data_IF_306098536544
#
_entry.id   IF_306098536544
#
_cell.length_a   1.000
_cell.length_b   1.000
_cell.length_c   1.000
_cell.angle_alpha   90.00
_cell.angle_beta   90.00
_cell.angle_gamma   90.00
#
_symmetry.space_group_name_H-M   'P 1'
#
loop_
_entity.id
_entity.type
_entity.pdbx_description
1 polymer ?
#
# COMPACT_ATOMS: atom_id res chain seq x y z
N UNK A 1 -12.62 -17.31 -6.84
CA UNK A 1 -12.94 -16.09 -6.05
C UNK A 1 -14.28 -16.53 -5.95
N UNK A 2 -14.60 -16.50 -3.96
CA UNK A 2 -16.17 -16.86 -4.02
C UNK A 2 -16.94 -15.85 -4.39
N UNK A 3 -16.89 -14.91 -4.78
CA UNK A 3 -18.05 -14.10 -4.93
C UNK A 3 -18.93 -13.15 -6.20
N UNK A 4 -17.22 -13.32 -7.23
CA UNK A 4 -16.75 -12.87 -8.47
C UNK A 4 -16.99 -11.19 -8.27
N UNK A 5 -16.95 -10.62 -7.52
CA UNK A 5 -16.98 -8.85 -7.26
C UNK A 5 -15.63 -8.14 -7.15
N UNK A 6 -15.75 -7.46 -8.12
CA UNK A 6 -14.36 -6.34 -8.52
C UNK A 6 -14.05 -5.64 -7.27
N UNK A 7 -15.27 -5.13 -6.36
CA UNK A 7 -15.80 -4.43 -5.46
C UNK A 7 -15.23 -4.90 -4.32
N UNK A 8 -14.99 -6.25 -3.92
CA UNK A 8 -14.33 -6.91 -2.65
C UNK A 8 -13.25 -6.13 -2.94
N UNK A 9 -12.12 -6.58 -4.31
CA UNK A 9 -11.00 -5.66 -4.06
C UNK A 9 -10.60 -4.07 -4.13
N UNK A 10 -11.54 -3.69 -4.57
CA UNK A 10 -11.45 -1.75 -4.16
C UNK A 10 -11.93 -1.68 -3.04
N UNK A 11 -12.99 -2.06 -2.10
CA UNK A 11 -12.77 -1.86 -1.00
C UNK A 11 -11.41 -2.42 0.20
N UNK A 12 -11.38 -3.34 -0.26
CA UNK A 12 -10.26 -3.83 0.15
C UNK A 12 -8.69 -3.05 0.15
N UNK A 13 -8.37 -2.40 -1.18
CA UNK A 13 -7.17 -1.16 -1.61
C UNK A 13 -7.45 -0.32 -1.08
N UNK A 14 -8.86 0.34 -0.93
CA UNK A 14 -9.40 1.49 -0.56
C UNK A 14 -9.10 1.93 1.10
N UNK A 15 -8.95 0.71 1.91
CA UNK A 15 -8.46 0.41 3.61
C UNK A 15 -7.26 0.58 3.47
N UNK A 16 -6.74 -0.07 2.83
CA UNK A 16 -5.15 -0.51 2.82
C UNK A 16 -4.50 0.69 2.75
N UNK A 17 -4.85 1.68 1.86
CA UNK A 17 -4.25 3.17 0.95
C UNK A 17 -4.71 4.42 2.42
N UNK A 18 -5.92 4.23 2.62
CA UNK A 18 -6.01 4.77 4.26
C UNK A 18 -5.58 4.86 5.10
N UNK A 19 -5.04 3.58 5.67
CA UNK A 19 -3.93 2.88 6.45
C UNK A 19 -2.97 3.84 6.56
N UNK A 20 -2.21 3.25 5.29
CA UNK A 20 -1.11 3.41 4.68
C UNK A 20 -0.53 5.01 5.05
N UNK A 21 -1.71 6.00 4.47
CA UNK A 21 -1.84 7.39 4.29
C UNK A 21 -1.49 7.64 5.91
N UNK A 22 -2.59 7.22 6.99
CA UNK A 22 -2.74 7.79 8.15
C UNK A 22 -1.43 7.14 8.84
N UNK A 23 -0.74 6.13 8.03
CA UNK A 23 1.13 5.95 9.06
C UNK A 23 1.77 6.69 8.39
N UNK A 24 1.84 7.59 7.10
CA UNK A 24 2.64 8.09 6.75
C UNK A 24 2.86 10.02 7.49
N UNK A 25 1.73 10.38 7.97
CA UNK A 25 2.07 11.37 9.10
C UNK A 25 2.86 10.85 10.25
N UNK A 26 2.93 9.72 10.82
CA UNK A 26 3.40 9.29 11.69
C UNK A 26 4.76 8.56 11.82
N UNK A 27 5.22 7.39 11.05
CA UNK A 27 6.02 6.71 10.40
C UNK A 27 7.20 7.58 9.36
N UNK A 28 7.57 8.30 9.96
CA UNK A 28 9.24 8.81 9.27
C UNK A 28 9.95 7.50 9.05
N UNK A 29 10.52 7.23 7.51
CA UNK A 29 11.27 7.09 7.53
C UNK A 29 12.52 7.37 7.53
N UNK A 30 12.88 8.63 6.58
CA UNK A 30 14.03 9.44 7.04
C UNK A 30 14.59 10.21 8.52
N UNK A 31 15.51 10.33 8.46
CA UNK A 31 16.48 10.37 9.86
C UNK A 31 15.75 10.08 10.80
N UNK A 32 15.78 8.60 10.53
CA UNK A 32 15.91 7.48 11.92
C UNK A 32 17.17 6.59 11.74
N UNK A 33 16.97 5.95 13.32
CA UNK A 33 18.03 5.21 13.14
C UNK A 33 17.93 3.79 11.95
N UNK A 34 19.08 2.78 11.66
CA UNK A 34 19.00 2.27 10.67
C UNK A 34 17.95 1.14 10.77
N UNK A 35 18.09 0.60 11.96
CA UNK A 35 16.86 -0.41 12.10
C UNK A 35 15.41 -0.34 12.45
N UNK A 36 15.43 0.81 12.76
CA UNK A 36 13.88 1.46 12.63
C UNK A 36 13.42 1.87 11.37
N UNK A 37 14.42 2.35 10.77
CA UNK A 37 14.07 2.86 9.38
C UNK A 37 13.72 1.58 8.36
N UNK A 38 14.85 1.00 8.79
CA UNK A 38 14.86 -1.02 7.76
C UNK A 38 13.12 -1.15 7.86
N UNK A 39 12.70 -1.23 8.93
CA UNK A 39 11.32 -1.79 9.35
C UNK A 39 10.19 -1.25 8.54
N UNK A 40 10.06 0.27 8.93
CA UNK A 40 9.59 1.24 8.54
C UNK A 40 9.18 0.94 7.18
N UNK A 41 10.69 1.08 6.08
CA UNK A 41 10.59 0.93 4.65
C UNK A 41 10.46 -0.34 4.31
N UNK A 42 10.17 -1.47 4.90
CA UNK A 42 9.75 -2.60 5.01
C UNK A 42 8.43 -2.42 4.49
N UNK A 43 7.98 -2.01 5.64
CA UNK A 43 6.11 -2.09 5.66
C UNK A 43 5.81 -1.41 4.25
N UNK A 44 6.56 -0.01 4.48
CA UNK A 44 5.54 0.69 2.78
C UNK A 44 5.88 0.04 2.01
N UNK A 45 6.85 -0.44 1.88
CA UNK A 45 7.61 -1.43 0.29
C UNK A 45 6.08 -2.60 -0.23
N UNK A 46 6.19 -3.03 1.43
CA UNK A 46 4.98 -4.38 1.08
C UNK A 46 3.91 -3.91 0.81
N UNK A 47 3.59 -2.83 1.13
CA UNK A 47 2.24 -1.93 1.12
C UNK A 47 1.63 -1.54 0.14
N UNK A 48 2.89 -0.52 -0.33
CA UNK A 48 3.13 -0.79 -2.13
C UNK A 48 3.00 -1.91 -3.23
N UNK A 49 4.19 -2.67 -2.46
CA UNK A 49 3.58 -3.83 -3.75
C UNK A 49 2.12 -5.14 -3.60
N UNK A 50 1.43 -4.86 -2.71
CA UNK A 50 0.20 -5.25 -1.95
C UNK A 50 -0.61 -4.19 -3.11
N UNK A 51 -0.85 -2.90 -3.17
CA UNK A 51 -0.87 -1.84 -3.77
C UNK A 51 -1.25 -2.22 -5.50
N UNK A 52 0.02 -1.95 -5.58
CA UNK A 52 0.25 -2.65 -7.33
C UNK A 52 -0.33 -3.72 -7.87
N UNK A 53 -0.35 -5.12 -7.20
CA UNK A 53 -0.96 -5.88 -7.53
C UNK A 53 -2.85 -5.82 -7.81
N UNK A 54 -2.78 -5.16 -6.41
CA UNK A 54 -4.21 -5.38 -6.23
C UNK A 54 -5.19 -4.39 -7.41
N UNK A 55 -4.32 -3.29 -7.70
CA UNK A 55 -4.74 -1.82 -9.02
C UNK A 55 -4.03 -3.25 -10.36
N UNK A 56 -3.44 -3.42 -10.55
CA UNK A 56 -3.28 -4.78 -11.66
C UNK A 56 -4.18 -5.80 -11.67
N UNK A 57 -4.67 -6.17 -11.11
CA UNK A 57 -6.06 -7.02 -11.41
C UNK A 57 -7.20 -6.60 -11.10
N UNK A 58 -7.42 -5.54 -10.95
CA UNK A 58 -8.72 -4.13 -11.42
C UNK A 58 -8.39 -3.67 -12.76
N UNK A 59 -7.51 -4.48 -13.32
CA UNK A 59 -7.24 -3.72 -14.86
C UNK A 59 -6.26 -2.24 -14.61
N UNK A 60 -6.06 -2.02 -13.83
CA UNK A 60 -5.44 -0.57 -13.78
C UNK A 60 -3.94 -0.49 -14.19
N UNK A 61 -3.46 0.42 -14.36
CA UNK A 61 -1.89 0.58 -14.83
C UNK A 61 -1.18 1.62 -13.25
N UNK A 62 -0.84 1.20 -12.77
CA UNK A 62 0.15 1.66 -11.27
C UNK A 62 1.03 2.48 -11.98
N UNK A 63 1.47 4.24 -11.70
CA UNK A 63 2.28 4.71 -11.71
C UNK A 63 3.23 5.11 -11.02
N UNK A 64 4.49 5.44 -11.05
CA UNK A 64 5.21 5.59 -10.46
C UNK A 64 5.48 7.45 -9.84
N UNK A 65 4.97 8.14 -10.62
CA UNK A 65 4.47 9.60 -9.98
C UNK A 65 3.40 10.20 -10.69
N UNK A 66 2.44 10.90 -9.94
CA UNK A 66 1.09 11.32 -10.63
C UNK A 66 1.75 12.76 -10.66
#
# INVERSE_FOLDING_TARGET
MKNHEPSTICTYLFRLSHQVSSCYDILWVAGQEKEVALARLALYSSARQTLYNGMRILGLTPVERM
#
